data_IF_965463318716
#
_entry.id   IF_965463318716
#
_cell.length_a   1.000
_cell.length_b   1.000
_cell.length_c   1.000
_cell.angle_alpha   90.00
_cell.angle_beta   90.00
_cell.angle_gamma   90.00
#
_symmetry.space_group_name_H-M   'P 1'
#
loop_
_entity.id
_entity.type
_entity.pdbx_description
1 polymer ?
#
# COMPACT_ATOMS: atom_id res chain seq x y z
N UNK A 1 24.45 16.48 -0.33
CA UNK A 1 24.05 14.78 -0.49
C UNK A 1 23.20 14.68 -0.82
N UNK A 2 22.02 14.47 -1.89
CA UNK A 2 20.94 14.18 -2.28
C UNK A 2 21.10 12.94 -1.65
N UNK A 3 20.29 12.17 -0.57
CA UNK A 3 19.94 10.68 -0.46
C UNK A 3 18.71 10.61 -1.75
N UNK A 4 18.98 9.73 -2.74
CA UNK A 4 18.31 8.86 -3.91
C UNK A 4 17.50 8.19 -2.05
N UNK A 5 16.26 8.62 -2.09
CA UNK A 5 15.41 7.70 -1.82
C UNK A 5 14.94 6.45 -2.81
N UNK A 6 15.00 5.79 -2.70
CA UNK A 6 14.64 5.05 -3.84
C UNK A 6 13.34 4.77 -3.19
N UNK A 7 12.65 4.68 -4.22
CA UNK A 7 11.47 4.64 -3.61
C UNK A 7 10.52 3.55 -5.01
N UNK A 8 9.69 2.84 -4.28
CA UNK A 8 9.25 1.78 -4.62
C UNK A 8 7.08 1.91 -5.34
N UNK A 9 6.98 1.46 -5.64
CA UNK A 9 5.16 1.19 -5.86
C UNK A 9 4.43 0.00 -5.52
N UNK A 10 3.65 0.08 -5.50
CA UNK A 10 2.48 -1.18 -4.79
C UNK A 10 1.00 -1.33 -4.20
N UNK A 11 1.21 -2.47 -3.69
CA UNK A 11 -0.24 -2.31 -3.01
C UNK A 11 0.11 -2.50 -1.59
N UNK A 12 -0.81 -1.56 -0.99
CA UNK A 12 -0.41 -1.73 0.76
C UNK A 12 -0.87 -2.65 1.29
N UNK A 13 -0.02 -3.09 2.53
CA UNK A 13 -0.94 -4.30 3.31
C UNK A 13 -1.12 -4.19 4.11
N UNK A 14 -2.61 -4.37 4.57
CA UNK A 14 -3.04 -4.85 5.46
C UNK A 14 -2.77 -5.05 6.79
N UNK A 15 -3.44 -4.70 7.98
CA UNK A 15 -3.15 -4.72 9.27
C UNK A 15 -3.67 -6.84 9.58
N UNK A 16 -4.66 -7.08 8.45
CA UNK A 16 -4.84 -8.84 8.64
C UNK A 16 -3.81 -9.65 7.07
N UNK A 17 -2.76 -8.72 6.84
CA UNK A 17 -1.97 -9.64 5.75
C UNK A 17 -2.27 -9.85 4.27
N UNK A 18 -3.57 -8.86 4.06
CA UNK A 18 -3.84 -9.26 2.62
C UNK A 18 -3.26 -7.49 2.07
N UNK A 19 -3.88 -7.23 0.89
CA UNK A 19 -3.97 -6.04 0.13
C UNK A 19 -5.19 -4.86 0.90
N UNK A 20 -4.61 -4.16 1.78
CA UNK A 20 -5.45 -2.84 1.95
C UNK A 20 -6.78 -3.23 0.98
N UNK A 21 -7.87 -2.63 1.54
CA UNK A 21 -9.06 -3.26 0.86
C UNK A 21 -9.84 -1.13 0.51
N UNK A 22 -9.75 -1.10 -0.75
CA UNK A 22 -10.82 0.13 -0.78
C UNK A 22 -12.09 -0.11 -1.42
N UNK A 23 -13.08 -1.18 -1.53
CA UNK A 23 -14.21 -1.51 -2.33
C UNK A 23 -15.26 -0.74 -1.52
N UNK A 24 -15.54 -0.46 -0.41
CA UNK A 24 -16.44 -0.14 0.40
C UNK A 24 -15.64 1.13 1.59
N UNK A 25 -14.93 1.80 0.92
CA UNK A 25 -13.67 3.30 1.74
C UNK A 25 -14.44 4.40 0.55
N UNK A 26 -14.42 5.46 1.05
CA UNK A 26 -13.96 6.80 0.17
C UNK A 26 -13.01 6.99 -0.89
N UNK A 27 -13.19 7.14 -1.75
CA UNK A 27 -12.34 7.30 -2.86
C UNK A 27 -11.07 8.00 -2.75
N UNK A 28 -10.80 8.93 -1.51
CA UNK A 28 -9.43 9.20 -1.14
C UNK A 28 -8.90 8.44 -0.30
N UNK A 29 -9.41 7.47 0.09
CA UNK A 29 -8.63 6.85 1.55
C UNK A 29 -7.35 6.17 0.99
N UNK A 30 -7.35 5.69 -0.16
CA UNK A 30 -6.13 5.30 -0.49
C UNK A 30 -4.80 6.13 -0.74
N UNK A 31 -5.24 7.49 -1.24
CA UNK A 31 -4.41 8.75 -1.23
C UNK A 31 -3.83 8.52 0.66
N UNK A 32 -4.94 9.19 1.28
CA UNK A 32 -4.38 9.01 2.13
C UNK A 32 -3.67 8.10 3.25
N UNK A 33 -3.96 6.64 2.76
CA UNK A 33 -2.94 5.74 3.63
C UNK A 33 -1.65 5.56 2.94
N UNK A 34 -1.65 5.91 1.69
CA UNK A 34 -0.39 6.53 1.10
C UNK A 34 -0.03 7.16 1.48
N UNK A 35 -0.10 8.50 1.95
CA UNK A 35 0.07 9.65 2.71
C UNK A 35 0.94 9.44 4.23
N UNK A 36 -0.16 8.81 4.45
CA UNK A 36 0.26 8.34 5.93
C UNK A 36 1.87 7.59 6.03
N UNK A 37 1.99 5.94 4.97
CA UNK A 37 3.27 5.86 4.98
C UNK A 37 4.47 6.21 4.08
N UNK A 38 3.99 7.21 4.12
CA UNK A 38 4.83 8.77 3.08
C UNK A 38 5.04 8.57 1.27
N UNK A 39 4.18 7.54 1.32
CA UNK A 39 3.59 7.91 0.13
C UNK A 39 3.63 8.67 -0.59
N UNK A 40 3.76 9.31 -2.34
CA UNK A 40 2.94 10.37 -2.62
C UNK A 40 1.86 10.26 -3.28
N UNK A 41 1.37 9.50 -3.74
CA UNK A 41 -0.06 9.56 -4.24
C UNK A 41 -0.45 7.77 -4.19
N UNK A 42 -1.87 7.61 -4.19
CA UNK A 42 -2.32 6.48 -3.90
C UNK A 42 -3.98 6.31 -4.73
N UNK A 43 -3.99 4.98 -5.15
CA UNK A 43 -5.54 4.77 -5.85
C UNK A 43 -5.87 3.58 -5.66
N UNK A 44 -7.19 3.32 -5.70
CA UNK A 44 -8.31 2.14 -5.20
C UNK A 44 -7.75 1.15 -6.45
N UNK A 45 -6.78 0.29 -7.01
CA UNK A 45 -6.77 -0.36 -7.80
C UNK A 45 -7.60 -1.60 -8.48
N UNK A 46 -8.58 -1.92 -8.94
CA UNK A 46 -9.52 -2.64 -9.25
C UNK A 46 -10.79 -2.47 -8.81
N UNK A 47 -11.01 -1.33 -8.11
CA UNK A 47 -11.64 -0.84 -7.12
C UNK A 47 -11.70 -2.35 -5.68
N UNK A 48 -10.47 -2.57 -6.13
CA UNK A 48 -10.63 -3.95 -4.86
C UNK A 48 -9.46 -3.44 -3.41
N UNK A 49 -7.93 -3.37 -4.10
CA UNK A 49 -7.11 -2.69 -2.86
C UNK A 49 -6.44 -1.46 -3.44
N UNK A 50 -6.00 -1.05 -2.34
CA UNK A 50 -4.91 0.51 -2.23
C UNK A 50 -3.80 0.29 -3.03
N UNK A 51 -3.41 0.76 -4.04
CA UNK A 51 -1.95 1.23 -5.01
C UNK A 51 -1.25 2.15 -4.29
N UNK A 52 -0.04 1.97 -3.85
CA UNK A 52 0.54 3.76 -3.50
C UNK A 52 1.67 3.86 -4.89
N UNK A 53 1.95 4.92 -5.21
CA UNK A 53 3.18 5.41 -5.63
C UNK A 53 4.18 6.13 -4.98
N UNK A 54 5.64 5.95 -5.33
CA UNK A 54 6.54 6.80 -4.94
C UNK A 54 6.55 6.44 -2.82
N UNK A 55 6.80 5.34 -2.68
CA UNK A 55 6.56 4.41 -1.14
C UNK A 55 8.17 4.68 -0.65
N UNK A 56 8.39 4.89 -0.02
CA UNK A 56 9.52 5.06 0.49
C UNK A 56 9.90 3.39 0.87
N UNK A 57 10.97 2.96 0.85
CA UNK A 57 11.41 1.41 0.92
C UNK A 57 11.51 0.59 2.39
N UNK A 58 11.57 1.42 3.45
CA UNK A 58 10.73 0.89 4.81
C UNK A 58 9.54 0.90 4.89
N UNK A 59 8.71 0.95 4.07
CA UNK A 59 7.22 0.48 4.23
C UNK A 59 7.42 -0.78 3.50
N UNK A 60 6.25 -1.78 4.36
CA UNK A 60 6.49 -3.02 3.63
C UNK A 60 4.93 -3.19 3.11
N UNK A 61 5.39 -2.99 1.71
CA UNK A 61 3.82 -3.44 0.87
C UNK A 61 3.43 -5.15 0.33
N UNK A 62 2.39 -5.24 0.26
CA UNK A 62 2.24 -6.70 -0.23
C UNK A 62 2.93 -6.83 -1.20
N UNK A 63 3.33 -8.13 -0.99
CA UNK A 63 4.17 -8.84 -1.70
C UNK A 63 3.76 -10.50 -2.06
N UNK A 64 3.15 -11.23 -3.04
CA UNK A 64 2.27 -12.07 -3.61
C UNK A 64 2.82 -13.52 -2.75
N UNK A 65 4.59 -13.86 -3.19
CA UNK A 65 4.98 -14.44 -2.99
C UNK A 65 5.09 -14.99 -1.57
N UNK A 66 4.92 -13.74 -0.69
CA UNK A 66 4.94 -13.87 1.10
C UNK A 66 3.37 -13.68 1.69
N UNK A 67 2.14 -13.88 0.33
CA UNK A 67 0.88 -13.57 0.98
C UNK A 67 0.56 -14.27 2.45
N UNK A 68 0.34 -13.62 3.24
CA UNK A 68 0.22 -13.67 4.40
C UNK A 68 -1.43 -13.79 4.77
N UNK A 69 -2.40 -12.87 3.84
CA UNK A 69 -3.45 -13.16 4.04
C UNK A 69 -3.82 -14.62 4.35
N UNK A 70 -4.75 -14.33 5.59
CA UNK A 70 -6.08 -15.00 6.01
C UNK A 70 -5.14 -16.47 6.51
N UNK A 71 -3.83 -16.46 6.30
CA UNK A 71 -2.50 -17.29 7.40
C UNK A 71 -2.86 -16.71 8.63
N UNK A 72 -3.14 -15.12 8.99
CA UNK A 72 -3.34 -14.84 10.73
C UNK A 72 -4.77 -15.36 11.30
N UNK A 73 -4.82 -16.55 12.05
CA UNK A 73 -5.74 -17.02 12.52
C UNK A 73 -6.04 -16.73 13.74
#
# INVERSE_FOLDING_TARGET
>A
IGMVVECKEGYLLGSDGCKMNCLTRPGDYCELECSLVGGENGYCASWLACYCYNVPDSVTLWDSENNECGKRK
#
